data_IF_915807015571
#
_entry.id   IF_915807015571
#
_cell.length_a   1.000
_cell.length_b   1.000
_cell.length_c   1.000
_cell.angle_alpha   90.00
_cell.angle_beta   90.00
_cell.angle_gamma   90.00
#
_symmetry.space_group_name_H-M   'P 1'
#
loop_
_entity.id
_entity.type
_entity.pdbx_description
1 polymer ?
#
# COMPACT_ATOMS: atom_id res chain seq x y z
N UNK A 1 -8.59 6.64 9.86
CA UNK A 1 -8.90 6.49 10.53
C UNK A 1 -8.68 4.94 11.16
N UNK A 2 -8.28 4.05 10.24
CA UNK A 2 -8.26 2.48 10.71
C UNK A 2 -6.57 2.93 11.22
N UNK A 3 -5.64 2.98 10.96
CA UNK A 3 -3.99 3.05 10.70
C UNK A 3 -3.84 3.84 11.99
N UNK A 4 -4.37 4.89 12.75
CA UNK A 4 -4.04 5.20 13.66
C UNK A 4 -4.69 4.61 15.45
N UNK A 5 -5.91 3.47 14.59
CA UNK A 5 -6.62 2.78 15.81
C UNK A 5 -5.31 1.42 15.77
N UNK A 6 -4.87 1.13 14.74
CA UNK A 6 -3.78 -0.07 14.36
C UNK A 6 -2.64 0.23 15.43
N UNK A 7 -2.03 1.52 15.42
CA UNK A 7 -0.94 1.92 15.94
C UNK A 7 -0.95 2.34 17.18
N UNK A 8 -2.00 2.22 17.83
CA UNK A 8 -2.40 2.26 19.41
C UNK A 8 -1.96 0.80 19.96
N UNK A 9 -2.32 -0.17 18.76
CA UNK A 9 -2.37 -1.43 19.85
C UNK A 9 -0.58 -2.29 19.20
N UNK A 10 0.13 -1.44 18.68
CA UNK A 10 1.79 -1.20 17.98
C UNK A 10 2.09 -2.22 16.79
N UNK A 11 0.88 -2.20 16.22
CA UNK A 11 1.12 -3.16 15.01
C UNK A 11 0.09 -2.38 14.13
N UNK A 12 0.48 -1.92 13.20
CA UNK A 12 -0.12 -1.07 11.98
C UNK A 12 0.33 -2.51 11.39
N UNK A 13 -0.93 -2.66 10.23
CA UNK A 13 -0.78 -3.68 9.46
C UNK A 13 -0.75 -3.59 8.04
N UNK A 14 -0.26 -2.45 7.60
CA UNK A 14 0.21 -2.18 6.40
C UNK A 14 0.78 -0.76 6.04
N UNK A 15 1.97 -0.43 5.67
CA UNK A 15 2.49 0.46 5.29
C UNK A 15 2.55 0.73 4.12
N UNK A 16 2.18 2.30 3.41
CA UNK A 16 2.61 2.82 2.15
C UNK A 16 3.75 2.56 1.58
N UNK A 17 4.10 2.55 0.39
CA UNK A 17 4.88 2.65 -0.29
C UNK A 17 5.97 3.52 -0.69
N UNK A 18 5.23 5.07 -0.28
CA UNK A 18 6.07 6.49 -0.09
C UNK A 18 5.95 6.38 1.24
N UNK A 19 6.39 7.23 1.61
CA UNK A 19 6.22 8.23 2.82
C UNK A 19 6.27 7.50 3.74
N UNK A 20 7.35 6.64 3.67
CA UNK A 20 7.43 5.77 5.13
C UNK A 20 9.31 5.45 5.57
N UNK A 21 9.48 5.62 6.75
CA UNK A 21 10.56 5.15 7.35
C UNK A 21 11.26 4.02 7.91
N UNK A 22 12.07 3.09 7.38
CA UNK A 22 12.99 1.89 7.62
C UNK A 22 13.52 2.18 8.66
N UNK A 23 13.85 1.14 9.33
CA UNK A 23 15.08 1.04 10.55
C UNK A 23 15.91 -0.22 9.48
N UNK A 24 17.50 0.47 9.33
CA UNK A 24 17.86 -0.30 8.57
C UNK A 24 18.35 -1.73 9.56
N UNK A 25 19.37 -1.49 10.84
CA UNK A 25 19.26 -2.35 11.64
C UNK A 25 18.87 -1.88 13.15
N UNK A 26 18.77 -2.76 13.83
CA UNK A 26 18.85 -3.00 15.11
C UNK A 26 19.56 -4.08 16.09
N UNK A 27 19.78 -3.77 17.07
CA UNK A 27 20.59 -4.45 17.98
C UNK A 27 19.31 -6.01 18.72
N UNK A 28 20.43 -6.76 18.67
CA UNK A 28 19.85 -7.77 19.47
C UNK A 28 20.55 -8.61 20.41
N UNK A 29 20.34 -8.41 21.56
CA UNK A 29 20.83 -8.81 22.86
C UNK A 29 22.06 -8.06 23.08
N UNK A 30 22.33 -8.31 24.35
CA UNK A 30 23.37 -7.29 25.06
C UNK A 30 24.94 -7.42 24.48
N UNK A 31 25.36 -8.40 23.59
CA UNK A 31 26.35 -8.87 22.93
C UNK A 31 26.59 -7.87 21.45
N UNK A 32 26.07 -6.63 21.76
CA UNK A 32 27.01 -5.87 20.79
C UNK A 32 26.64 -6.04 18.78
N UNK A 33 25.29 -6.90 18.89
CA UNK A 33 24.85 -7.95 17.88
C UNK A 33 23.97 -7.20 16.81
N UNK A 34 23.76 -6.98 15.36
CA UNK A 34 23.06 -6.13 14.98
C UNK A 34 22.80 -6.92 13.66
N UNK A 35 21.24 -6.88 13.71
CA UNK A 35 20.78 -7.79 12.67
C UNK A 35 19.64 -6.90 11.78
N UNK A 36 19.90 -7.16 10.74
CA UNK A 36 19.51 -6.10 10.02
C UNK A 36 18.15 -6.35 9.53
N UNK A 37 17.11 -5.46 9.33
CA UNK A 37 15.81 -5.77 9.64
C UNK A 37 15.22 -5.86 7.73
N UNK A 38 15.57 -5.01 6.71
CA UNK A 38 14.99 -5.55 5.51
C UNK A 38 15.90 -6.58 4.57
N UNK A 39 17.08 -6.46 5.18
CA UNK A 39 18.25 -7.00 4.74
C UNK A 39 18.06 -8.69 5.45
N UNK A 40 16.97 -9.07 6.41
CA UNK A 40 17.08 -10.37 6.80
C UNK A 40 16.99 -11.17 6.14
N UNK A 41 17.73 -12.28 6.11
CA UNK A 41 17.48 -14.02 4.92
C UNK A 41 15.62 -14.05 5.15
N UNK A 42 15.12 -14.07 6.24
CA UNK A 42 13.72 -14.64 5.95
C UNK A 42 12.79 -13.61 5.61
N UNK A 43 13.21 -12.50 5.07
CA UNK A 43 12.81 -11.29 4.34
C UNK A 43 12.75 -11.45 3.07
N UNK A 44 13.93 -11.06 2.66
CA UNK A 44 14.79 -11.51 1.52
C UNK A 44 14.56 -12.78 0.62
N UNK A 45 14.33 -13.74 1.16
CA UNK A 45 14.32 -15.18 0.77
C UNK A 45 12.82 -15.23 0.03
N UNK A 46 11.91 -14.72 0.84
CA UNK A 46 10.02 -14.25 0.41
C UNK A 46 10.07 -13.35 -0.51
N UNK A 47 10.28 -12.35 -0.70
CA UNK A 47 10.45 -10.82 -1.08
C UNK A 47 11.04 -10.77 -2.34
N UNK A 48 12.51 -11.89 -2.66
CA UNK A 48 13.26 -11.39 -3.75
C UNK A 48 12.60 -13.09 -4.69
N UNK A 49 11.20 -13.44 -4.72
CA UNK A 49 11.04 -14.30 -5.57
C UNK A 49 10.96 -13.74 -6.83
N UNK A 50 11.44 -14.40 -8.14
CA UNK A 50 11.11 -14.07 -9.34
C UNK A 50 10.36 -14.71 -10.02
N UNK A 51 10.23 -16.19 -9.70
CA UNK A 51 8.98 -16.78 -10.69
C UNK A 51 8.07 -16.59 -9.97
N UNK A 52 7.45 -15.93 -10.20
CA UNK A 52 5.43 -15.39 -10.16
C UNK A 52 4.42 -16.40 -10.74
N UNK A 53 4.89 -17.31 -11.15
CA UNK A 53 3.27 -18.39 -11.89
C UNK A 53 2.20 -18.20 -11.33
N UNK A 54 1.97 -17.86 -10.11
CA UNK A 54 0.39 -17.82 -9.63
C UNK A 54 -0.33 -16.34 -9.45
N UNK A 55 -1.57 -16.69 -9.27
CA UNK A 55 -2.57 -15.37 -9.90
C UNK A 55 -1.68 -14.51 -8.61
N UNK A 56 -1.95 -15.08 -7.14
CA UNK A 56 -1.71 -15.14 -5.58
C UNK A 56 -0.52 -14.25 -5.70
N UNK A 57 0.55 -15.03 -5.88
CA UNK A 57 2.17 -14.36 -5.77
C UNK A 57 2.04 -13.25 -7.00
N UNK A 58 1.55 -13.02 -8.32
CA UNK A 58 1.67 -11.78 -8.84
C UNK A 58 1.12 -10.35 -8.20
N UNK A 59 -0.03 -10.91 -7.24
CA UNK A 59 -0.69 -9.69 -6.67
C UNK A 59 0.30 -9.18 -5.90
N UNK A 60 0.87 -10.22 -4.67
CA UNK A 60 1.60 -9.62 -3.52
C UNK A 60 2.92 -8.77 -4.15
N UNK A 61 3.44 -9.43 -5.02
CA UNK A 61 5.03 -9.71 -5.58
C UNK A 61 5.08 -8.03 -6.84
N UNK A 62 3.72 -8.19 -7.59
CA UNK A 62 3.97 -7.25 -9.10
C UNK A 62 2.99 -5.85 -8.43
N UNK A 63 1.86 -6.02 -7.64
CA UNK A 63 1.03 -4.69 -7.51
C UNK A 63 0.98 -4.38 -6.01
N UNK A 64 1.47 -5.50 -5.27
CA UNK A 64 1.20 -4.86 -3.53
C UNK A 64 2.61 -5.17 -2.99
N UNK A 65 3.73 -5.09 -3.65
CA UNK A 65 5.48 -5.47 -3.24
C UNK A 65 5.08 -4.60 -1.40
N UNK A 66 4.84 -3.26 -1.12
CA UNK A 66 4.64 -2.56 -0.01
C UNK A 66 4.34 -2.93 1.04
N UNK A 67 2.97 -4.02 0.77
CA UNK A 67 1.81 -4.55 1.74
C UNK A 67 2.30 -5.86 2.11
N UNK A 68 2.65 -6.43 1.13
CA UNK A 68 3.31 -7.82 1.14
C UNK A 68 4.41 -7.61 2.58
N UNK A 69 5.49 -6.57 2.21
CA UNK A 69 6.58 -6.35 3.12
C UNK A 69 6.25 -6.06 4.45
N UNK A 70 5.49 -5.45 4.48
CA UNK A 70 4.93 -5.08 5.88
C UNK A 70 4.40 -6.26 6.34
N UNK A 71 3.64 -7.26 5.60
CA UNK A 71 3.02 -8.41 6.14
C UNK A 71 4.38 -9.48 6.51
N UNK A 72 5.51 -9.79 6.00
CA UNK A 72 6.58 -10.25 6.04
C UNK A 72 7.27 -9.94 7.11
N UNK A 73 7.55 -8.23 7.47
CA UNK A 73 8.00 -7.60 8.47
C UNK A 73 7.39 -7.96 9.64
N UNK A 74 5.77 -8.17 9.65
CA UNK A 74 5.07 -8.64 11.06
C UNK A 74 5.10 -9.98 11.66
N UNK A 75 5.49 -11.05 10.70
CA UNK A 75 5.73 -12.10 10.72
C UNK A 75 7.04 -12.72 11.50
N UNK A 76 8.35 -11.91 10.84
CA UNK A 76 9.44 -12.08 11.30
C UNK A 76 10.09 -11.41 12.43
N UNK A 77 9.52 -10.33 12.42
CA UNK A 77 9.71 -9.59 13.73
C UNK A 77 8.29 -9.06 14.60
N UNK A 78 7.76 -9.89 15.11
CA UNK A 78 6.40 -9.80 15.73
C UNK A 78 6.38 -9.00 17.02
N UNK A 79 8.00 -8.35 17.78
CA UNK A 79 8.01 -8.13 18.95
C UNK A 79 8.44 -6.35 18.47
N UNK A 80 8.56 -6.38 17.31
CA UNK A 80 9.12 -5.19 16.59
C UNK A 80 7.82 -4.27 15.89
N UNK A 81 7.66 -2.83 16.52
CA UNK A 81 6.75 -2.16 16.18
C UNK A 81 6.58 -1.27 14.76
N UNK A 82 5.45 -1.47 14.56
CA UNK A 82 5.14 -0.73 13.07
C UNK A 82 4.24 0.87 13.62
N UNK A 83 4.53 1.92 13.10
CA UNK A 83 4.21 3.11 14.63
C UNK A 83 3.47 3.82 12.71
N UNK A 84 2.46 4.24 13.40
CA UNK A 84 1.85 5.65 12.33
C UNK A 84 2.14 7.02 13.08
N UNK A 85 3.02 7.89 12.67
CA UNK A 85 3.11 9.72 13.37
C UNK A 85 2.01 10.33 12.94
N UNK A 86 1.16 10.79 13.01
CA UNK A 86 0.28 11.56 12.61
C UNK A 86 0.45 13.03 12.23
N UNK A 87 2.03 12.94 12.91
CA UNK A 87 2.47 15.02 12.69
C UNK A 87 3.44 14.82 11.70
N UNK A 88 3.48 13.31 11.15
CA UNK A 88 4.15 13.17 9.84
C UNK A 88 3.38 13.58 8.31
N UNK A 89 3.38 14.75 7.64
CA UNK A 89 2.75 14.97 6.95
C UNK A 89 3.26 15.36 5.26
N UNK A 90 2.40 14.96 3.97
CA UNK A 90 2.85 14.41 2.95
C UNK A 90 2.27 15.21 1.90
N UNK A 91 2.05 15.68 0.95
CA UNK A 91 1.21 16.62 0.25
C UNK A 91 2.07 15.30 -1.40
N UNK A 92 0.84 15.37 -1.65
CA UNK A 92 0.60 14.11 -3.03
C UNK A 92 -0.47 14.42 -3.78
N UNK A 93 -0.15 14.53 -5.18
CA UNK A 93 -1.24 15.41 -6.60
C UNK A 93 -1.89 13.26 -6.54
N UNK A 94 -3.17 13.89 -6.52
CA UNK A 94 -4.24 12.40 -6.99
C UNK A 94 -4.66 12.48 -8.99
N UNK A 95 -4.52 11.18 -9.44
CA UNK A 95 -5.25 11.14 -10.42
C UNK A 95 -6.02 12.11 -11.29
N UNK A 96 -5.91 13.13 -11.81
CA UNK A 96 -6.50 13.77 -12.57
C UNK A 96 -7.94 13.05 -13.82
N UNK A 97 -7.56 12.18 -14.10
CA UNK A 97 -8.88 11.31 -15.07
C UNK A 97 -9.15 9.79 -14.14
N UNK A 98 -10.53 9.46 -14.58
CA UNK A 98 -10.95 8.57 -14.12
C UNK A 98 -10.67 7.01 -14.42
N UNK A 99 -10.12 7.11 -15.88
CA UNK A 99 -9.40 5.60 -16.25
C UNK A 99 -7.93 5.89 -15.70
N UNK A 100 -7.04 6.57 -14.93
CA UNK A 100 -6.12 6.30 -14.11
C UNK A 100 -6.58 5.98 -12.66
N UNK A 101 -7.47 6.62 -12.07
CA UNK A 101 -8.04 6.46 -10.90
C UNK A 101 -8.43 5.08 -10.34
N UNK A 102 -9.06 4.50 -12.00
CA UNK A 102 -9.93 3.33 -11.75
C UNK A 102 -8.83 2.03 -12.19
N UNK A 103 -7.84 2.33 -12.72
CA UNK A 103 -6.48 1.43 -12.81
C UNK A 103 -5.79 1.10 -11.10
N UNK A 104 -5.58 2.51 -10.86
CA UNK A 104 -4.73 2.64 -9.70
C UNK A 104 -6.04 1.98 -8.29
N UNK A 105 -7.30 2.04 -8.52
CA UNK A 105 -7.82 1.49 -7.70
C UNK A 105 -8.29 -0.39 -7.63
N UNK A 106 -7.94 -0.89 -9.03
CA UNK A 106 -8.17 -2.10 -8.96
C UNK A 106 -6.75 -2.50 -8.51
N UNK A 107 -5.52 -1.88 -8.82
CA UNK A 107 -4.21 -2.89 -8.30
C UNK A 107 -4.40 -2.84 -6.86
N UNK A 108 -5.17 -1.44 -6.06
CA UNK A 108 -4.96 -1.37 -4.62
C UNK A 108 -6.04 -2.69 -4.15
N UNK A 109 -7.08 -3.15 -5.02
CA UNK A 109 -8.38 -3.79 -4.10
C UNK A 109 -7.90 -5.33 -4.83
N UNK A 110 -7.01 -5.48 -5.44
CA UNK A 110 -6.56 -6.44 -6.03
C UNK A 110 -5.74 -7.24 -5.11
N UNK A 111 -4.86 -6.55 -4.95
CA UNK A 111 -3.35 -6.90 -3.73
C UNK A 111 -3.83 -6.70 -2.22
N UNK A 112 -4.79 -5.83 -1.98
CA UNK A 112 -5.39 -5.97 -0.35
C UNK A 112 -6.23 -7.15 -0.27
N UNK A 113 -7.17 -7.72 -1.11
CA UNK A 113 -7.46 -9.12 -0.63
C UNK A 113 -6.38 -10.58 -0.92
N UNK A 114 -5.31 -10.49 -1.55
CA UNK A 114 -3.69 -10.95 -1.23
C UNK A 114 -3.83 -11.04 -0.38
N UNK A 115 -3.45 -9.67 0.25
CA UNK A 115 -1.81 -9.56 1.28
C UNK A 115 -3.06 -9.30 2.66
N UNK A 116 -4.57 -9.50 2.35
CA UNK A 116 -5.76 -9.50 3.79
C UNK A 116 -5.27 -11.13 3.50
N UNK A 117 -5.25 -12.25 2.98
CA UNK A 117 -5.03 -13.71 3.03
C UNK A 117 -3.93 -14.15 3.72
N UNK A 118 -3.06 -13.51 3.38
CA UNK A 118 -1.34 -13.78 4.22
C UNK A 118 -1.26 -13.25 5.59
N UNK A 119 -2.13 -12.26 5.49
CA UNK A 119 -2.29 -11.51 7.14
C UNK A 119 -2.78 -12.15 8.11
N UNK A 120 -4.37 -12.45 7.60
CA UNK A 120 -4.74 -13.59 8.47
C UNK A 120 -4.42 -15.17 9.23
N UNK A 121 -2.96 -15.15 8.57
CA UNK A 121 -2.01 -16.59 8.84
C UNK A 121 -1.12 -15.90 9.62
N UNK A 122 -1.36 -14.61 10.31
CA UNK A 122 -0.12 -14.17 11.08
C UNK A 122 -0.70 -14.14 12.34
N UNK A 123 0.34 -14.81 13.22
CA UNK A 123 -0.39 -15.56 14.60
C UNK A 123 -0.17 -14.10 15.72
N UNK A 124 0.75 -13.71 15.80
CA UNK A 124 1.50 -12.82 16.96
C UNK A 124 1.32 -11.74 16.39
N UNK A 125 -0.24 -11.53 16.23
CA UNK A 125 -0.98 -9.91 16.49
C UNK A 125 -1.61 -9.86 17.38
N UNK A 126 -1.62 -8.43 18.06
CA UNK A 126 -1.95 -7.85 19.49
C UNK A 126 -3.72 -8.41 19.43
N UNK A 127 -3.85 -8.78 20.33
CA UNK A 127 -5.42 -8.92 21.63
C UNK A 127 -5.60 -10.01 21.94
N UNK A 128 -6.75 -10.56 22.09
CA UNK A 128 -7.43 -11.37 22.94
C UNK A 128 -8.32 -11.89 22.12
N UNK A 129 -8.64 -13.49 22.02
CA UNK A 129 -10.03 -13.75 21.06
C UNK A 129 -10.74 -12.57 20.01
N UNK A 130 -12.31 -12.59 19.82
CA UNK A 130 -12.94 -11.49 18.98
C UNK A 130 -12.38 -9.77 18.89
N UNK A 131 -11.63 -9.66 20.41
CA UNK A 131 -10.95 -8.31 20.10
C UNK A 131 -9.76 -8.49 19.75
N UNK A 132 -9.11 -9.69 19.00
CA UNK A 132 -7.83 -10.12 18.22
C UNK A 132 -7.68 -9.28 17.13
N UNK A 133 -6.78 -8.22 16.75
CA UNK A 133 -6.25 -7.60 15.25
C UNK A 133 -6.37 -8.73 14.22
N UNK A 134 -5.94 -10.30 14.63
CA UNK A 134 -5.95 -11.56 13.78
C UNK A 134 -8.26 -10.78 12.94
N UNK A 135 -8.65 -11.74 14.33
CA UNK A 135 -10.40 -11.54 13.69
C UNK A 135 -10.82 -10.12 12.82
N UNK A 136 -10.53 -9.35 13.33
CA UNK A 136 -10.37 -7.35 12.58
C UNK A 136 -10.00 -7.90 11.23
N UNK A 137 -8.73 -8.34 10.97
CA UNK A 137 -8.42 -8.62 9.33
C UNK A 137 -9.18 -9.74 8.94
N UNK A 138 -9.45 -10.76 9.58
CA UNK A 138 -10.31 -11.96 8.99
C UNK A 138 -11.97 -11.40 8.69
N UNK A 139 -12.78 -10.68 9.44
CA UNK A 139 -13.53 -9.67 9.51
C UNK A 139 -13.45 -9.23 8.21
N UNK A 140 -12.42 -8.08 7.88
CA UNK A 140 -12.12 -7.39 7.10
C UNK A 140 -12.12 -8.04 5.63
N UNK A 141 -11.30 -9.42 5.11
CA UNK A 141 -10.70 -9.99 4.39
C UNK A 141 -12.24 -10.18 3.62
N UNK A 142 -13.58 -10.89 5.06
CA UNK A 142 -14.85 -11.66 4.25
C UNK A 142 -15.47 -10.42 3.53
N UNK A 143 -15.32 -9.41 4.53
CA UNK A 143 -16.32 -7.78 4.51
C UNK A 143 -15.77 -7.52 2.56
N UNK A 144 -14.68 -7.62 1.87
CA UNK A 144 -14.00 -7.31 0.97
C UNK A 144 -15.17 -7.86 -0.44
N UNK A 145 -15.38 -9.24 -0.25
CA UNK A 145 -15.58 -10.39 -0.79
C UNK A 145 -17.35 -9.91 -0.97
N UNK A 146 -17.84 -10.34 0.63
CA UNK A 146 -19.39 -9.69 0.39
C UNK A 146 -20.14 -8.37 -0.08
N UNK A 147 -19.60 -7.22 0.25
CA UNK A 147 -19.81 -6.54 0.05
C UNK A 147 -19.94 -6.00 -1.14
N UNK A 148 -19.43 -6.36 -2.62
CA UNK A 148 -19.75 -5.83 -3.67
C UNK A 148 -20.86 -6.97 -4.55
N UNK A 149 -20.97 -7.87 -3.64
CA UNK A 149 -21.83 -9.24 -3.90
C UNK A 149 -23.06 -8.71 -3.47
N UNK A 150 -23.06 -8.23 -2.40
CA UNK A 150 -24.32 -7.69 -1.56
C UNK A 150 -25.07 -6.63 -2.08
N UNK A 151 -24.64 -5.58 -2.37
CA UNK A 151 -24.65 -4.62 -3.32
C UNK A 151 -25.58 -5.28 -5.01
N UNK A 152 -24.46 -6.17 -5.43
CA UNK A 152 -25.16 -6.59 -6.77
C UNK A 152 -26.27 -7.54 -7.16
N UNK A 153 -26.68 -8.22 -5.44
CA UNK A 153 -27.99 -9.09 -5.18
C UNK A 153 -29.08 -7.98 -4.90
N UNK A 154 -29.10 -6.53 -4.22
CA UNK A 154 -30.27 -5.61 -3.74
C UNK A 154 -30.54 -5.21 -5.14
N UNK A 155 -29.63 -4.76 -6.42
CA UNK A 155 -30.15 -4.49 -7.32
C UNK A 155 -30.97 -5.59 -8.18
N UNK A 156 -30.42 -6.22 -8.10
CA UNK A 156 -31.24 -7.78 -8.82
C UNK A 156 -32.59 -8.39 -7.94
N UNK A 157 -32.69 -7.95 -7.08
CA UNK A 157 -33.94 -8.09 -6.33
C UNK A 157 -35.25 -7.62 -6.59
N UNK A 158 -34.23 -5.91 -6.87
CA UNK A 158 -35.13 -4.52 -6.91
C UNK A 158 -35.52 -4.87 -8.18
N UNK A 159 -34.40 -5.22 -9.64
CA UNK A 159 -35.02 -5.66 -11.06
C UNK A 159 -36.57 -6.22 -11.10
N UNK A 160 -36.77 -7.34 -10.37
CA UNK A 160 -37.10 -8.81 -10.34
C UNK A 160 -38.50 -8.27 -9.67
N UNK A 161 -38.66 -6.77 -8.51
CA UNK A 161 -39.83 -6.63 -7.60
C UNK A 161 -39.79 -7.66 -6.48
N UNK A 162 -39.18 -8.54 -6.14
CA UNK A 162 -38.97 -9.38 -5.17
C UNK A 162 -38.92 -7.83 -3.56
N UNK A 163 -39.31 -8.90 -2.26
CA UNK A 163 -39.10 -8.49 -1.33
C UNK A 163 -37.93 -7.77 -0.66
N UNK A 164 -38.26 -6.54 -1.12
CA UNK A 164 -36.72 -5.60 -1.16
C UNK A 164 -36.49 -5.22 0.51
N UNK A 165 -35.22 -5.90 0.80
CA UNK A 165 -34.17 -6.41 1.88
C UNK A 165 -34.08 -5.25 2.26
N UNK A 166 -35.31 -4.52 3.18
CA UNK A 166 -35.99 -3.16 4.14
C UNK A 166 -34.19 -3.24 4.94
N UNK A 167 -34.54 -3.70 5.94
CA UNK A 167 -33.44 -3.93 6.97
C UNK A 167 -31.90 -4.06 6.78
N UNK A 168 -31.37 -4.85 5.47
CA UNK A 168 -30.21 -4.20 4.74
C UNK A 168 -29.67 -3.21 4.42
N UNK A 169 -30.61 -2.63 3.55
CA UNK A 169 -31.13 -1.39 3.10
C UNK A 169 -30.71 -0.08 4.48
N UNK A 170 -31.67 -0.34 5.16
CA UNK A 170 -31.52 0.68 6.21
C UNK A 170 -29.95 0.60 6.43
N UNK A 171 -29.86 -0.57 7.12
CA UNK A 171 -28.13 -0.75 7.79
C UNK A 171 -26.87 -0.11 7.09
N UNK A 172 -27.10 -0.46 5.60
CA UNK A 172 -26.35 0.06 4.53
C UNK A 172 -26.38 1.86 4.59
N UNK A 173 -27.58 2.27 4.58
CA UNK A 173 -27.35 3.67 4.89
C UNK A 173 -27.10 4.42 5.95
N UNK A 174 -27.45 3.54 7.06
CA UNK A 174 -26.67 4.05 8.25
C UNK A 174 -25.32 3.77 8.32
N UNK A 175 -24.69 2.84 8.35
CA UNK A 175 -23.22 3.03 7.69
C UNK A 175 -22.67 3.51 6.70
N UNK A 176 -23.05 4.56 5.98
CA UNK A 176 -22.61 5.11 4.96
C UNK A 176 -23.12 6.26 5.00
N UNK A 177 -23.98 6.58 5.65
CA UNK A 177 -24.75 8.06 5.84
C UNK A 177 -24.44 8.56 7.24
N UNK A 178 -24.46 7.37 8.51
CA UNK A 178 -23.74 8.14 9.83
C UNK A 178 -21.92 8.95 9.92
N UNK A 179 -21.06 8.60 9.11
CA UNK A 179 -20.31 9.28 8.51
C UNK A 179 -20.61 10.20 8.43
N UNK A 180 -21.35 10.91 7.43
CA UNK A 180 -22.13 11.92 6.66
C UNK A 180 -22.14 12.85 7.81
N UNK A 181 -23.27 12.39 8.43
CA UNK A 181 -24.04 13.26 9.35
C UNK A 181 -22.87 13.92 10.53
N UNK A 182 -21.62 13.00 11.06
CA UNK A 182 -21.14 13.48 12.02
C UNK A 182 -19.95 14.37 11.53
N UNK A 183 -19.74 14.63 10.29
CA UNK A 183 -18.88 15.30 9.38
C UNK A 183 -19.70 17.00 9.45
N UNK A 184 -21.02 16.88 8.61
CA UNK A 184 -22.15 17.93 8.58
C UNK A 184 -21.97 19.19 10.21
N UNK A 185 -22.15 17.82 11.62
CA UNK A 185 -22.44 18.49 12.71
C UNK A 185 -20.72 18.98 13.01
N UNK A 186 -19.94 18.73 12.85
CA UNK A 186 -18.40 19.09 12.94
C UNK A 186 -17.84 19.70 11.82
N UNK A 187 -18.00 20.62 10.91
CA UNK A 187 -18.02 20.73 9.72
C UNK A 187 -18.29 22.50 9.82
N UNK A 188 -17.25 23.35 10.27
CA UNK A 188 -17.75 24.68 10.31
C UNK A 188 -17.81 25.38 9.27
N UNK A 189 -17.39 25.10 8.04
CA UNK A 189 -17.49 25.96 6.73
C UNK A 189 -18.05 25.41 5.90
N UNK A 190 -19.10 26.23 5.25
CA UNK A 190 -20.30 25.24 4.24
C UNK A 190 -19.16 24.96 2.75
N UNK A 191 -18.04 25.53 2.06
CA UNK A 191 -17.09 24.77 1.68
C UNK A 191 -17.17 23.17 1.56
N UNK A 192 -16.55 22.42 2.95
CA UNK A 192 -16.76 21.28 3.43
C UNK A 192 -18.25 20.67 2.98
N UNK A 193 -19.07 20.87 3.61
CA UNK A 193 -20.23 20.89 3.22
C UNK A 193 -20.66 20.41 1.62
N UNK A 194 -20.17 21.67 0.48
CA UNK A 194 -20.45 21.30 -0.40
C UNK A 194 -19.60 20.10 -1.32
N UNK A 195 -18.26 19.97 -1.14
CA UNK A 195 -17.40 18.99 -1.06
C UNK A 195 -18.35 17.07 -0.98
N UNK A 196 -18.50 17.59 0.38
CA UNK A 196 -18.54 16.63 1.22
C UNK A 196 -20.69 15.68 0.27
N UNK A 197 -21.02 16.72 -0.17
CA UNK A 197 -22.29 16.13 -1.12
C UNK A 197 -22.03 15.28 -2.88
N UNK A 198 -21.21 16.08 -2.96
CA UNK A 198 -20.19 15.35 -4.16
C UNK A 198 -19.66 14.43 -3.56
N UNK A 199 -18.98 14.10 -2.26
CA UNK A 199 -18.75 12.90 -2.22
C UNK A 199 -19.81 11.59 -1.85
N UNK A 200 -20.61 11.98 -1.53
CA UNK A 200 -22.01 11.23 -1.41
C UNK A 200 -22.56 10.79 -2.42
N UNK A 201 -22.89 11.38 -3.42
CA UNK A 201 -23.11 11.65 -4.98
C UNK A 201 -21.94 10.20 -5.69
N UNK A 202 -20.90 10.53 -5.00
CA UNK A 202 -19.83 9.15 -5.87
C UNK A 202 -19.71 8.26 -5.25
N UNK A 203 -20.17 8.10 -4.06
CA UNK A 203 -20.65 6.83 -3.29
C UNK A 203 -20.56 5.47 -4.08
N UNK A 204 -21.77 5.56 -4.61
CA UNK A 204 -21.79 4.23 -5.61
C UNK A 204 -20.80 3.90 -6.57
N UNK A 205 -19.94 5.33 -7.32
CA UNK A 205 -19.09 5.05 -7.84
C UNK A 205 -17.53 4.12 -6.97
N UNK A 206 -17.02 4.61 -5.55
CA UNK A 206 -16.37 3.64 -4.68
C UNK A 206 -16.75 2.62 -4.36
N UNK A 207 -18.12 2.40 -3.97
CA UNK A 207 -18.47 0.80 -3.11
C UNK A 207 -19.08 -0.40 -3.98
N UNK A 208 -19.18 0.40 -5.58
CA UNK A 208 -20.08 -0.28 -6.66
C UNK A 208 -18.63 -0.71 -7.89
N UNK A 209 -18.85 0.64 -8.87
CA UNK A 209 -18.00 0.13 -9.79
C UNK A 209 -16.63 0.47 -9.80
N UNK A 210 -15.69 0.55 -8.74
CA UNK A 210 -14.73 0.68 -8.51
C UNK A 210 -13.95 -0.48 -8.32
N UNK A 211 -14.79 -1.76 -7.00
CA UNK A 211 -14.86 -2.91 -6.21
C UNK A 211 -14.88 -3.87 -7.71
N UNK A 212 -16.13 -3.97 -8.47
CA UNK A 212 -16.56 -4.86 -9.75
C UNK A 212 -15.95 -4.49 -10.29
N UNK A 213 -15.08 -3.60 -11.26
CA UNK A 213 -14.22 -3.53 -12.30
C UNK A 213 -12.82 -4.08 -11.75
N UNK A 214 -13.11 -4.12 -10.41
CA UNK A 214 -11.81 -4.83 -9.79
C UNK A 214 -11.42 -6.34 -9.66
N UNK A 215 -12.47 -6.61 -9.21
CA UNK A 215 -12.76 -7.87 -9.16
C UNK A 215 -13.15 -8.55 -10.41
N UNK A 216 -13.73 -7.81 -11.89
CA UNK A 216 -13.73 -8.17 -13.26
C UNK A 216 -12.58 -8.63 -13.69
N UNK A 217 -11.35 -7.78 -13.58
CA UNK A 217 -10.16 -7.69 -13.84
C UNK A 217 -9.29 -8.08 -12.73
N UNK A 218 -9.55 -8.99 -12.02
CA UNK A 218 -9.17 -10.16 -10.86
C UNK A 218 -7.25 -10.06 -11.08
N UNK A 219 -7.23 -10.49 -12.53
CA UNK A 219 -6.15 -11.06 -13.24
C UNK A 219 -5.38 -9.90 -14.56
N UNK A 220 -5.55 -8.68 -13.97
CA UNK A 220 -4.86 -7.92 -14.88
C UNK A 220 -3.79 -7.32 -13.70
N UNK A 221 -2.30 -7.66 -14.58
CA UNK A 221 -0.78 -7.34 -13.44
C UNK A 221 -0.72 -5.89 -14.26
N UNK A 222 -1.26 -5.43 -15.11
CA UNK A 222 -0.84 -3.79 -16.01
C UNK A 222 -0.87 -2.98 -14.77
N UNK A 223 0.38 -2.26 -15.18
CA UNK A 223 0.58 -0.82 -14.04
C UNK A 223 -0.11 0.49 -14.41
N UNK A 224 -0.90 0.06 -16.18
CA UNK A 224 -1.36 1.08 -16.71
C UNK A 224 -0.40 2.77 -16.71
N UNK A 225 -1.25 3.76 -16.80
CA UNK A 225 -0.56 4.88 -17.47
C UNK A 225 -0.05 5.57 -15.76
N UNK A 226 -0.11 4.99 -15.22
CA UNK A 226 0.50 5.65 -13.28
C UNK A 226 1.97 5.08 -13.16
N UNK A 227 2.77 4.41 -14.29
CA UNK A 227 4.25 4.97 -14.18
C UNK A 227 4.79 5.20 -15.68
N UNK A 228 4.22 5.34 -16.40
CA UNK A 228 5.07 6.34 -17.61
C UNK A 228 5.57 7.52 -17.15
N UNK A 229 6.56 7.81 -17.35
CA UNK A 229 7.60 8.51 -17.53
C UNK A 229 7.56 9.35 -18.59
N UNK A 230 7.32 10.54 -19.02
CA UNK A 230 7.39 11.57 -20.12
C UNK A 230 8.27 10.65 -21.11
N UNK A 231 7.70 10.12 -22.39
CA UNK A 231 8.42 9.51 -23.30
C UNK A 231 8.71 8.27 -23.25
N UNK A 232 8.31 7.41 -22.32
CA UNK A 232 8.52 6.18 -22.25
C UNK A 232 7.24 4.75 -23.17
N UNK A 233 7.24 4.68 -24.28
CA UNK A 233 5.93 3.48 -25.02
C UNK A 233 6.82 1.98 -24.26
N UNK A 234 7.07 1.77 -22.58
CA UNK A 234 6.44 0.58 -22.64
C UNK A 234 5.06 -0.20 -23.31
N UNK A 235 5.60 -1.05 -24.38
CA UNK A 235 4.39 -1.84 -24.78
C UNK A 235 4.81 -3.08 -22.90
N UNK A 236 3.72 -3.66 -22.99
CA UNK A 236 3.41 -4.83 -22.50
C UNK A 236 3.58 -4.95 -20.60
N UNK A 237 2.15 -5.43 -19.84
CA UNK A 237 2.59 -5.62 -18.53
C UNK A 237 3.63 -6.26 -18.14
N UNK A 238 3.84 -6.31 -16.39
CA UNK A 238 5.08 -6.80 -16.09
C UNK A 238 4.65 -8.68 -16.41
N UNK A 239 3.83 -8.98 -17.16
CA UNK A 239 3.28 -10.61 -17.83
C UNK A 239 4.48 -11.03 -19.32
N UNK A 240 4.66 -10.03 -19.79
CA UNK A 240 5.41 -9.91 -20.78
C UNK A 240 7.05 -9.65 -21.25
N UNK A 241 7.60 -9.81 -19.95
CA UNK A 241 8.74 -9.81 -19.95
C UNK A 241 9.47 -11.13 -19.32
N UNK A 242 9.41 -12.26 -20.49
CA UNK A 242 10.35 -13.75 -19.95
C UNK A 242 11.64 -13.33 -21.04
N UNK A 243 12.46 -13.40 -19.47
CA UNK A 243 13.86 -13.24 -19.54
C UNK A 243 15.04 -13.75 -18.80
N UNK A 244 15.98 -14.18 -19.06
CA UNK A 244 16.83 -15.34 -17.98
C UNK A 244 17.61 -13.99 -17.33
N UNK A 245 17.46 -13.88 -15.92
CA UNK A 245 18.13 -12.71 -14.99
C UNK A 245 19.64 -12.78 -15.20
N UNK A 246 20.50 -11.75 -15.99
CA UNK A 246 21.73 -11.43 -15.69
C UNK A 246 22.67 -11.38 -14.28
N UNK A 247 22.82 -12.05 -13.83
CA UNK A 247 23.28 -11.71 -12.89
C UNK A 247 24.85 -10.68 -12.75
N UNK A 248 25.61 -10.77 -14.28
CA UNK A 248 26.44 -9.58 -14.06
C UNK A 248 26.20 -8.32 -14.66
N UNK A 249 24.77 -8.02 -14.23
CA UNK A 249 24.87 -6.68 -14.19
C UNK A 249 25.05 -6.08 -12.69
N UNK A 250 24.57 -7.36 -11.74
CA UNK A 250 24.92 -6.57 -10.38
C UNK A 250 26.34 -6.25 -10.21
N UNK A 251 26.47 -4.95 -9.98
CA UNK A 251 27.94 -4.55 -9.66
C UNK A 251 28.26 -5.05 -8.32
N UNK A 252 28.35 -6.34 -7.24
CA UNK A 252 28.33 -7.02 -6.46
C UNK A 252 29.28 -6.19 -5.31
N UNK A 253 29.44 -5.09 -4.88
CA UNK A 253 30.49 -4.60 -4.09
C UNK A 253 30.24 -3.50 -2.53
N UNK A 254 31.29 -3.96 -1.75
CA UNK A 254 31.06 -3.42 -0.06
C UNK A 254 30.60 -1.77 -0.41
N UNK A 255 29.96 -1.58 0.55
CA UNK A 255 29.44 -0.02 0.90
C UNK A 255 30.77 1.02 0.82
N UNK A 256 31.70 0.62 1.51
CA UNK A 256 32.97 1.36 2.07
C UNK A 256 33.81 1.18 0.65
N UNK A 257 33.81 0.29 -0.15
CA UNK A 257 34.63 0.74 -1.55
C UNK A 257 33.74 1.36 -2.59
N UNK A 258 32.52 1.44 -2.21
CA UNK A 258 31.28 2.52 -3.13
C UNK A 258 31.84 4.18 -2.45
N UNK A 259 31.84 4.48 -1.62
CA UNK A 259 32.35 5.04 -0.96
C UNK A 259 33.34 5.43 -1.10
N UNK A 260 34.50 4.75 -1.53
CA UNK A 260 36.07 5.12 -1.35
C UNK A 260 36.02 5.64 -3.19
N UNK A 261 35.62 4.96 -4.00
CA UNK A 261 35.07 5.37 -5.24
C UNK A 261 34.37 6.63 -5.48
N UNK A 262 33.46 6.83 -5.21
CA UNK A 262 32.77 8.41 -5.07
C UNK A 262 33.43 9.21 -4.68
N UNK A 263 34.43 9.24 -3.59
CA UNK A 263 35.39 10.34 -2.59
C UNK A 263 36.54 10.47 -3.72
N UNK A 264 37.27 9.73 -4.51
CA UNK A 264 38.08 9.23 -5.37
C UNK A 264 37.65 10.19 -6.63
N UNK A 265 36.21 9.92 -7.52
CA UNK A 265 35.76 10.44 -8.05
C UNK A 265 35.36 11.85 -7.66
N UNK A 266 34.98 12.25 -6.79
CA UNK A 266 34.54 13.39 -6.43
C UNK A 266 35.85 14.80 -6.14
N UNK A 267 37.00 14.03 -5.74
CA UNK A 267 38.39 14.70 -5.25
C UNK A 267 39.12 14.53 -6.58
N UNK A 268 38.86 14.26 -7.68
CA UNK A 268 39.71 14.54 -8.84
C UNK A 268 39.57 15.85 -9.28
N UNK A 269 38.77 17.35 -8.78
CA UNK A 269 38.35 18.48 -9.16
C UNK A 269 39.55 19.39 -7.98
N UNK A 270 40.61 19.29 -8.37
CA UNK A 270 41.81 20.54 -7.50
C UNK A 270 41.60 21.27 -6.71
N UNK A 271 42.82 20.73 -5.67
CA UNK A 271 43.30 21.81 -5.16
C UNK A 271 43.46 23.46 -4.68
N UNK A 272 43.07 24.06 -3.22
CA UNK A 272 43.07 25.16 -2.69
C UNK A 272 42.30 25.63 -2.70
N UNK A 273 41.27 26.16 -2.07
CA UNK A 273 40.82 27.51 -1.31
C UNK A 273 40.35 27.35 0.17
N UNK A 274 41.20 28.19 1.01
CA UNK A 274 40.42 28.10 2.36
C UNK A 274 38.97 28.47 2.48
N UNK A 275 38.36 27.93 3.38
CA UNK A 275 37.10 28.48 4.11
C UNK A 275 36.02 28.68 3.98
N UNK A 276 35.17 27.99 4.82
CA UNK A 276 33.50 27.97 5.28
C UNK A 276 32.82 27.47 3.95
N UNK A 277 31.98 26.74 4.42
CA UNK A 277 30.93 25.57 3.91
C UNK A 277 30.11 26.36 2.91
N UNK A 278 29.34 25.85 2.02
CA UNK A 278 28.08 25.38 1.37
C UNK A 278 27.79 24.30 0.65
N UNK A 279 27.40 23.54 0.90
CA UNK A 279 27.19 22.47 0.31
C UNK A 279 26.13 22.60 -1.00
N UNK A 280 26.18 22.36 -1.92
CA UNK A 280 25.15 22.49 -3.24
C UNK A 280 24.10 21.37 -3.40
N UNK A 281 23.16 21.44 -2.70
CA UNK A 281 21.66 20.72 -3.56
C UNK A 281 22.00 20.69 -4.54
N UNK A 282 22.06 19.22 -5.31
CA UNK A 282 21.51 19.26 -7.19
C UNK A 282 20.29 19.16 -6.44
N UNK A 283 19.48 20.19 -7.13
CA UNK A 283 17.81 20.20 -7.56
C UNK A 283 17.92 19.80 -8.76
N UNK A 284 17.62 18.58 -8.81
CA UNK A 284 17.38 17.69 -10.23
C UNK A 284 16.13 16.99 -10.23
N UNK A 285 14.40 17.20 -9.99
CA UNK A 285 13.51 17.12 -10.71
C UNK A 285 12.50 17.96 -10.75
N UNK A 286 13.07 18.96 -11.97
CA UNK A 286 11.70 19.48 -12.28
C UNK A 286 10.25 19.08 -13.13
N UNK A 287 9.74 19.34 -13.12
CA UNK A 287 7.87 19.04 -13.42
C UNK A 287 6.98 17.34 -12.93
#
# INVERSE_FOLDING_TARGET
MSKSFESVFGGVTCLPGCFCMYRIKAPKGDQNYWVPILANPDIVEHYSENVVDTLHKKNLLLLGEDRYLSTLMLRTFPKRKQVFIPQAVCKTTVPDEFKVLLSQRRRWINSTVHNLMELVLVRDLCGTFCFSMQFVVFVELVGTLVLPAAIAFTFYAAILHTTIPVMSLVLLALILGLPGVLIVLTAHRVSYVAWMLIYLLSLPIWNFVLPTYAYWKFDDFSWGDTRKTAGEQTKGGHDDVEGEFDSSKITMKRWADFEHERRMKSGGTNYNSSAQGSYPYESGYEY
#
